data_IF_099707486153
#
_entry.id   IF_099707486153
#
_cell.length_a   1.000
_cell.length_b   1.000
_cell.length_c   1.000
_cell.angle_alpha   90.00
_cell.angle_beta   90.00
_cell.angle_gamma   90.00
#
_symmetry.space_group_name_H-M   'P 1'
#
loop_
_entity.id
_entity.type
_entity.pdbx_description
1 polymer ?
#
# COMPACT_ATOMS: atom_id res chain seq x y z
N UNK A 1 9.94 34.14 -4.11
CA UNK A 1 8.31 33.21 -3.77
C UNK A 1 8.80 32.50 -2.38
N UNK A 2 8.19 32.85 -0.86
CA UNK A 2 8.75 32.40 0.35
C UNK A 2 7.88 31.02 0.03
N UNK A 3 8.39 29.71 0.33
CA UNK A 3 7.39 28.58 0.60
C UNK A 3 7.25 28.63 1.74
N UNK A 4 5.84 28.12 2.23
CA UNK A 4 4.61 27.56 3.14
C UNK A 4 5.61 26.47 3.60
N UNK A 5 5.52 26.52 5.36
CA UNK A 5 5.65 25.45 6.33
C UNK A 5 5.30 24.80 5.98
N UNK A 6 4.03 24.53 5.49
CA UNK A 6 2.79 23.16 5.51
C UNK A 6 2.98 22.30 4.04
N UNK A 7 3.58 23.60 3.29
CA UNK A 7 4.10 23.05 1.76
C UNK A 7 5.13 22.27 2.07
N UNK A 8 6.13 22.53 2.68
CA UNK A 8 7.73 22.33 2.71
C UNK A 8 7.38 21.03 3.73
N UNK A 9 6.88 20.87 4.57
CA UNK A 9 6.71 19.47 5.10
C UNK A 9 6.15 18.28 4.37
N UNK A 10 5.14 19.06 3.46
CA UNK A 10 4.29 17.66 2.43
C UNK A 10 5.40 17.30 1.57
N UNK A 11 6.19 18.62 0.47
CA UNK A 11 7.42 18.11 0.16
C UNK A 11 8.16 16.48 1.19
N UNK A 12 9.16 17.44 1.92
CA UNK A 12 10.07 16.41 2.64
C UNK A 12 9.31 15.45 2.88
N UNK A 13 7.81 15.32 3.24
CA UNK A 13 7.52 14.09 3.22
C UNK A 13 7.23 12.79 2.19
N UNK A 14 7.23 13.37 0.92
CA UNK A 14 7.14 13.22 -0.15
C UNK A 14 8.29 12.55 -0.58
N UNK A 15 9.48 13.20 -0.52
CA UNK A 15 11.00 13.03 -0.50
C UNK A 15 11.36 11.96 -0.44
N UNK A 16 11.29 11.96 1.18
CA UNK A 16 11.99 11.06 2.11
C UNK A 16 10.74 9.66 2.07
N UNK A 17 9.41 9.13 2.09
CA UNK A 17 8.81 8.30 2.02
C UNK A 17 8.19 7.68 1.07
N UNK A 18 8.01 8.50 0.06
CA UNK A 18 7.65 8.13 -1.55
C UNK A 18 8.56 6.81 -1.99
N UNK A 19 9.61 6.68 -1.71
CA UNK A 19 10.59 5.91 -2.08
C UNK A 19 10.46 4.31 -0.94
N UNK A 20 10.41 4.68 0.20
CA UNK A 20 10.32 3.44 1.10
C UNK A 20 8.68 2.58 0.82
N UNK A 21 7.32 3.41 0.66
CA UNK A 21 6.37 3.27 0.47
C UNK A 21 6.40 2.53 -1.20
N UNK A 22 7.20 2.98 -1.87
CA UNK A 22 7.20 2.13 -3.86
C UNK A 22 7.64 0.65 -3.19
N UNK A 23 8.96 0.94 -2.81
CA UNK A 23 10.00 -0.55 -2.69
C UNK A 23 8.65 -1.58 -1.71
N UNK A 24 8.45 -1.23 -0.55
CA UNK A 24 7.05 -1.98 0.05
C UNK A 24 6.48 -2.39 -0.71
N UNK A 25 5.83 -1.59 -1.33
CA UNK A 25 4.46 -1.79 -2.23
C UNK A 25 4.61 -3.17 -3.54
N UNK A 26 6.44 -2.87 -4.00
CA UNK A 26 7.24 -3.76 -5.06
C UNK A 26 7.24 -5.43 -4.35
N UNK A 27 7.50 -5.23 -3.29
CA UNK A 27 7.73 -6.52 -2.24
C UNK A 27 6.17 -7.11 -1.92
N UNK A 28 4.74 -6.10 -1.59
CA UNK A 28 3.85 -6.70 -1.37
C UNK A 28 3.31 -7.28 -2.50
N UNK A 29 3.66 -6.42 -3.99
CA UNK A 29 3.33 -7.13 -5.15
C UNK A 29 4.24 -8.69 -5.82
N UNK A 30 5.03 -9.04 -5.18
CA UNK A 30 5.78 -9.97 -5.72
C UNK A 30 5.57 -10.94 -4.28
N UNK A 31 4.24 -10.69 -3.38
CA UNK A 31 3.72 -11.87 -2.45
C UNK A 31 4.80 -11.94 -1.12
N UNK A 32 6.21 -11.03 -0.77
CA UNK A 32 6.93 -10.89 -0.25
C UNK A 32 5.87 -10.00 1.40
N UNK A 33 4.95 -10.18 1.54
CA UNK A 33 4.35 -9.45 2.54
C UNK A 33 5.05 -9.06 4.27
N UNK A 34 5.80 -9.87 4.71
CA UNK A 34 6.24 -9.86 6.08
C UNK A 34 7.39 -8.88 5.91
N UNK A 35 7.87 -8.77 4.40
CA UNK A 35 8.74 -7.74 3.90
C UNK A 35 8.50 -6.64 3.74
N UNK A 36 7.63 -6.54 3.20
CA UNK A 36 6.34 -5.18 2.85
C UNK A 36 5.99 -4.50 3.99
N UNK A 37 5.62 -5.10 4.66
CA UNK A 37 4.90 -5.25 6.18
C UNK A 37 6.07 -4.34 6.72
N UNK A 38 7.56 -5.29 7.32
CA UNK A 38 8.55 -4.59 7.91
C UNK A 38 8.79 -2.74 6.88
N UNK A 39 8.97 -2.99 5.58
CA UNK A 39 9.06 -1.36 4.88
C UNK A 39 7.90 -0.49 5.39
N UNK A 40 6.66 -0.95 5.36
CA UNK A 40 5.79 -0.17 5.65
C UNK A 40 5.65 0.82 6.93
N UNK A 41 6.07 0.21 7.80
CA UNK A 41 5.67 0.53 9.63
C UNK A 41 7.00 1.42 9.58
N UNK A 42 8.07 2.10 8.54
CA UNK A 42 8.83 2.93 8.76
C UNK A 42 8.13 4.54 8.11
N UNK A 43 7.37 4.65 6.74
CA UNK A 43 6.45 5.86 6.93
C UNK A 43 5.00 5.55 6.89
N UNK A 44 4.89 4.90 7.31
CA UNK A 44 3.74 5.24 8.70
C UNK A 44 3.69 5.40 9.69
N UNK A 45 5.15 5.07 10.65
CA UNK A 45 5.56 6.02 11.53
C UNK A 45 6.03 7.10 11.55
N UNK A 46 5.47 8.06 10.34
CA UNK A 46 5.92 9.25 10.05
C UNK A 46 5.28 10.30 9.33
N UNK A 47 3.37 9.32 10.10
CA UNK A 47 2.26 9.76 8.95
C UNK A 47 2.52 10.15 7.72
N UNK A 48 2.88 9.43 7.05
CA UNK A 48 2.60 9.02 5.51
C UNK A 48 1.33 8.62 4.89
N UNK A 49 0.52 9.84 4.21
CA UNK A 49 -1.25 9.27 3.69
C UNK A 49 -0.56 7.81 2.78
N UNK A 50 0.13 7.26 2.06
CA UNK A 50 -0.17 6.82 0.85
C UNK A 50 0.60 5.27 1.42
N UNK A 51 1.52 5.37 2.23
CA UNK A 51 1.78 3.96 3.24
C UNK A 51 0.76 3.83 4.45
N UNK A 52 0.14 4.34 5.13
CA UNK A 52 -0.89 4.22 5.67
C UNK A 52 -2.35 3.43 5.00
N UNK A 53 -2.68 3.80 4.12
CA UNK A 53 -3.24 3.44 2.87
C UNK A 53 -2.72 2.15 2.47
N UNK A 54 -1.81 1.95 1.58
CA UNK A 54 -1.16 0.26 1.48
C UNK A 54 -1.31 -0.33 2.21
N UNK A 55 -0.67 0.16 3.34
CA UNK A 55 -0.05 -0.73 4.41
C UNK A 55 -1.15 -1.35 5.10
N UNK A 56 -2.34 -0.62 4.96
CA UNK A 56 -3.82 -0.91 5.66
C UNK A 56 -4.42 -1.83 4.61
N UNK A 57 -4.25 -1.70 3.72
CA UNK A 57 -4.93 -2.99 2.59
C UNK A 57 -4.35 -3.84 2.58
N UNK A 58 -3.31 -4.63 2.76
CA UNK A 58 -2.75 -5.52 3.08
C UNK A 58 -3.15 -6.40 4.28
N UNK A 59 -3.30 -5.63 5.22
CA UNK A 59 -4.04 -6.58 6.46
C UNK A 59 -5.86 -6.58 6.21
N UNK A 60 -6.11 -5.99 5.71
CA UNK A 60 -7.72 -5.61 5.37
C UNK A 60 -7.78 -7.00 4.66
N UNK A 61 -7.03 -6.84 3.46
CA UNK A 61 -7.17 -8.15 2.15
C UNK A 61 -6.85 -9.63 3.16
N UNK A 62 -5.97 -9.49 4.38
CA UNK A 62 -5.46 -10.74 4.98
C UNK A 62 -4.12 -11.40 4.46
N UNK A 63 -4.04 -10.75 3.41
CA UNK A 63 -2.27 -11.34 2.93
C UNK A 63 -0.93 -10.96 3.84
N UNK A 64 -1.41 -10.15 4.32
CA UNK A 64 -0.56 -10.17 5.74
C UNK A 64 -0.92 -10.20 7.29
N UNK A 65 -1.15 -11.64 7.47
CA UNK A 65 -1.46 -12.45 8.69
C UNK A 65 -1.25 -11.76 9.82
N UNK A 66 -2.04 -11.25 10.97
CA UNK A 66 -1.52 -10.20 11.96
C UNK A 66 -2.85 -10.42 12.87
N UNK A 67 -3.00 -10.99 13.95
CA UNK A 67 -4.22 -10.62 15.13
C UNK A 67 -4.52 -9.20 14.77
N UNK A 68 -6.06 -9.69 14.66
CA UNK A 68 -7.31 -8.15 14.32
C UNK A 68 -6.24 -7.40 12.76
N UNK A 69 -6.35 -8.27 12.20
CA UNK A 69 -5.29 -7.87 11.03
C UNK A 69 -6.54 -6.65 10.28
N UNK A 70 -7.81 -6.76 10.47
CA UNK A 70 -8.67 -6.60 9.63
C UNK A 70 -8.58 -4.43 10.30
N UNK A 71 -9.08 -4.62 11.52
CA UNK A 71 -8.87 -3.68 12.56
C UNK A 71 -8.08 -2.61 12.62
N UNK A 72 -7.15 -3.63 12.48
CA UNK A 72 -5.37 -2.44 12.10
C UNK A 72 -5.42 -2.01 10.85
N UNK A 73 -6.12 -2.74 9.97
CA UNK A 73 -5.91 -1.72 8.26
C UNK A 73 -6.93 -0.95 8.08
N UNK A 74 -8.25 -0.81 8.88
CA UNK A 74 -9.09 -0.14 8.48
C UNK A 74 -8.73 1.15 9.55
N UNK A 75 -7.96 0.77 10.47
CA UNK A 75 -7.66 2.22 11.06
C UNK A 75 -6.42 3.39 10.65
N UNK A 76 -5.69 2.57 9.91
CA UNK A 76 -4.59 2.99 9.03
C UNK A 76 -4.89 3.62 7.77
N UNK A 77 -6.34 3.11 6.94
CA UNK A 77 -7.02 3.77 6.17
C UNK A 77 -7.75 5.07 6.53
N UNK A 78 -8.12 4.87 7.57
CA UNK A 78 -9.24 6.06 8.29
C UNK A 78 -8.13 7.30 8.74
N UNK A 79 -7.05 6.44 8.98
CA UNK A 79 -5.87 7.81 9.34
C UNK A 79 -5.48 8.70 8.22
N UNK A 80 -5.37 7.72 6.69
CA UNK A 80 -4.96 8.06 5.90
C UNK A 80 -5.62 9.47 5.18
N UNK A 81 -7.51 8.97 5.27
CA UNK A 81 -8.18 9.73 5.37
C UNK A 81 -8.71 10.93 5.97
N UNK A 82 -8.19 11.12 6.91
CA UNK A 82 -8.19 12.14 8.01
C UNK A 82 -7.09 12.99 7.36
N UNK A 83 -5.82 12.75 7.00
CA UNK A 83 -4.73 13.53 6.21
C UNK A 83 -5.72 14.09 4.39
N UNK A 84 -6.86 13.94 3.99
CA UNK A 84 -7.05 13.97 3.07
C UNK A 84 -6.95 13.45 1.78
N UNK A 85 -6.31 12.10 2.25
CA UNK A 85 -5.67 11.02 0.98
C UNK A 85 -6.94 10.53 -0.11
N UNK A 86 -7.07 11.37 -0.86
CA UNK A 86 -7.84 10.83 -1.81
C UNK A 86 -8.62 9.49 -1.81
N UNK A 87 -7.54 8.50 -2.57
CA UNK A 87 -7.97 6.51 -2.70
C UNK A 87 -8.27 6.29 -1.29
N UNK A 88 -8.06 6.82 -0.07
CA UNK A 88 -8.46 6.14 1.36
C UNK A 88 -9.53 6.80 1.59
N UNK A 89 -10.36 7.50 1.49
CA UNK A 89 -11.66 8.81 1.36
C UNK A 89 -12.63 7.67 0.39
N UNK A 90 -12.10 7.63 -0.96
CA UNK A 90 -12.62 7.01 -1.83
C UNK A 90 -13.11 5.45 -1.53
N UNK A 91 -12.05 4.71 -1.35
CA UNK A 91 -11.83 3.36 -0.64
C UNK A 91 -13.19 3.23 0.64
N UNK A 92 -12.99 4.14 1.74
CA UNK A 92 -13.86 3.88 2.66
C UNK A 92 -15.66 4.34 2.51
N UNK A 93 -15.32 5.13 1.19
CA UNK A 93 -17.14 5.27 0.63
C UNK A 93 -17.38 4.48 -0.05
N UNK A 94 -17.01 3.68 -0.88
CA UNK A 94 -16.65 2.53 -1.53
C UNK A 94 -17.28 1.19 -0.84
N UNK A 95 -16.11 0.62 -0.08
CA UNK A 95 -16.37 -0.28 1.00
C UNK A 95 -16.95 -0.02 2.53
N UNK A 96 -17.49 0.94 2.99
CA UNK A 96 -18.32 1.21 4.37
C UNK A 96 -18.76 -0.13 4.97
N UNK A 97 -19.58 -1.18 4.81
CA UNK A 97 -20.08 -2.68 5.25
C UNK A 97 -18.65 -3.19 5.80
N UNK A 98 -17.30 -2.55 4.96
CA UNK A 98 -16.29 -3.99 4.65
C UNK A 98 -15.03 -2.75 6.26
N UNK A 99 -15.49 -1.49 6.19
CA UNK A 99 -14.70 -0.62 7.35
C UNK A 99 -15.76 -0.58 8.55
N UNK A 100 -16.59 -1.17 8.36
CA UNK A 100 -17.36 -1.22 9.73
C UNK A 100 -17.46 -3.04 10.16
N UNK A 101 -16.99 -3.45 9.51
CA UNK A 101 -17.34 -4.94 9.79
C UNK A 101 -16.22 -5.38 11.31
N UNK A 102 -16.57 -5.90 11.65
CA UNK A 102 -15.71 -6.49 13.15
C UNK A 102 -15.05 -7.98 12.61
N UNK A 103 -13.84 -7.51 13.48
CA UNK A 103 -12.76 -9.25 13.10
C UNK A 103 -13.35 -10.47 12.44
N UNK A 104 -14.21 -10.83 13.21
CA UNK A 104 -15.11 -12.23 12.96
C UNK A 104 -15.88 -12.24 11.40
N UNK A 105 -16.46 -10.78 11.48
CA UNK A 105 -17.53 -10.45 10.46
C UNK A 105 -16.26 -10.93 8.89
N UNK A 106 -15.08 -10.07 9.16
CA UNK A 106 -13.84 -9.95 8.08
C UNK A 106 -13.12 -11.01 7.94
N UNK A 107 -13.41 -12.12 9.02
CA UNK A 107 -12.43 -13.99 8.80
C UNK A 107 -13.82 -14.45 7.89
N UNK A 108 -14.67 -14.32 8.63
CA UNK A 108 -15.98 -15.06 7.98
C UNK A 108 -15.75 -14.96 6.21
N UNK A 109 -15.68 -13.44 5.75
CA UNK A 109 -15.84 -13.21 4.50
C UNK A 109 -14.49 -14.21 3.90
N UNK A 110 -13.91 -13.71 4.39
CA UNK A 110 -12.43 -14.29 3.54
C UNK A 110 -12.53 -15.86 3.62
N UNK A 111 -12.77 -16.39 4.57
CA UNK A 111 -13.59 -17.45 4.32
C UNK A 111 -14.27 -17.97 3.22
N UNK A 112 -15.11 -17.39 3.21
CA UNK A 112 -16.41 -17.52 1.96
C UNK A 112 -15.07 -17.03 0.93
N UNK A 113 -14.80 -15.95 1.17
CA UNK A 113 -13.72 -16.11 -0.59
C UNK A 113 -12.85 -17.09 -0.76
N UNK A 114 -12.56 -17.87 -0.18
CA UNK A 114 -11.06 -18.65 -0.64
C UNK A 114 -12.38 -20.09 -1.06
N UNK A 115 -13.14 -20.61 -0.18
CA UNK A 115 -13.66 -21.70 -0.91
C UNK A 115 -14.32 -21.16 -1.93
N UNK A 116 -15.21 -19.88 -2.25
CA UNK A 116 -15.67 -19.52 -3.21
C UNK A 116 -14.39 -19.46 -4.31
N UNK A 117 -13.15 -19.22 -4.29
CA UNK A 117 -11.82 -19.20 -5.16
C UNK A 117 -11.67 -20.89 -5.50
N UNK A 118 -11.50 -21.79 -4.43
CA UNK A 118 -11.26 -23.28 -4.50
C UNK A 118 -12.35 -23.77 -5.02
N UNK A 119 -13.89 -23.58 -4.75
CA UNK A 119 -14.50 -24.03 -6.02
C UNK A 119 -14.88 -23.82 -7.36
N UNK A 120 -14.44 -22.45 -7.55
CA UNK A 120 -13.87 -21.59 -9.09
C UNK A 120 -12.99 -22.61 -9.34
N UNK A 121 -11.79 -22.96 -8.81
CA UNK A 121 -10.03 -23.09 -8.57
C UNK A 121 -10.52 -24.84 -9.45
N UNK A 122 -11.62 -25.64 -9.10
CA UNK A 122 -11.87 -27.21 -9.01
C UNK A 122 -12.41 -26.87 -10.49
N UNK A 123 -12.99 -25.87 -11.31
CA UNK A 123 -13.63 -25.99 -12.44
C UNK A 123 -12.78 -25.11 -12.69
N UNK A 124 -11.46 -24.54 -13.42
CA UNK A 124 -10.48 -23.58 -14.07
C UNK A 124 -9.78 -23.95 -13.96
N UNK A 125 -8.73 -24.93 -14.70
CA UNK A 125 -7.42 -25.18 -16.20
C UNK A 125 -7.19 -23.49 -16.11
N UNK A 126 -7.76 -22.14 -15.72
CA UNK A 126 -8.01 -20.79 -16.34
C UNK A 126 -7.86 -19.68 -15.43
N UNK A 127 -7.31 -20.07 -14.06
CA UNK A 127 -6.78 -19.00 -13.55
C UNK A 127 -5.49 -19.16 -13.75
N UNK A 128 -4.78 -18.70 -14.78
CA UNK A 128 -3.74 -18.39 -15.14
C UNK A 128 -2.68 -17.69 -13.88
N UNK A 129 -1.74 -18.05 -13.69
CA UNK A 129 -0.79 -17.16 -13.29
C UNK A 129 -0.60 -15.72 -13.45
N UNK A 130 -1.40 -15.17 -12.48
CA UNK A 130 -1.09 -13.32 -12.66
C UNK A 130 0.27 -13.06 -13.05
N UNK A 131 0.82 -13.39 -13.84
CA UNK A 131 1.91 -12.77 -14.26
C UNK A 131 2.50 -11.04 -13.99
N UNK A 132 3.44 -10.87 -12.72
CA UNK A 132 2.97 -9.35 -12.05
C UNK A 132 3.96 -8.82 -13.02
N UNK A 133 4.95 -9.63 -14.00
CA UNK A 133 5.82 -9.29 -14.75
C UNK A 133 5.58 -7.70 -15.78
N UNK A 134 4.07 -8.11 -16.53
CA UNK A 134 4.03 -7.60 -17.30
C UNK A 134 2.86 -6.37 -17.20
N UNK A 135 2.38 -5.90 -16.04
CA UNK A 135 1.52 -5.27 -15.30
C UNK A 135 2.58 -3.95 -15.33
N UNK A 136 3.32 -4.30 -14.56
CA UNK A 136 4.68 -3.41 -13.70
C UNK A 136 5.92 -3.11 -14.05
N UNK A 137 6.07 -3.86 -15.23
CA UNK A 137 7.55 -3.43 -16.43
C UNK A 137 7.39 -1.92 -16.66
N UNK A 138 6.50 -0.96 -16.76
CA UNK A 138 6.53 -0.05 -16.94
C UNK A 138 7.00 0.99 -15.81
N UNK A 139 6.62 0.51 -14.45
CA UNK A 139 6.67 1.33 -13.19
C UNK A 139 8.34 1.28 -12.83
N UNK A 140 9.05 -0.46 -12.33
CA UNK A 140 9.90 -0.49 -12.34
C UNK A 140 10.79 0.27 -13.29
N UNK A 141 10.83 0.92 -14.27
CA UNK A 141 11.60 1.58 -15.45
C UNK A 141 11.60 2.97 -15.02
N UNK A 142 10.83 3.88 -14.46
CA UNK A 142 10.71 4.65 -13.79
C UNK A 142 11.51 5.08 -12.58
N UNK A 143 11.66 4.15 -11.95
CA UNK A 143 12.10 4.05 -10.29
C UNK A 143 13.52 4.32 -10.37
N UNK A 144 14.20 3.43 -11.38
CA UNK A 144 16.10 3.34 -12.00
C UNK A 144 16.00 4.70 -12.63
N UNK A 145 15.28 5.49 -13.41
CA UNK A 145 15.49 6.09 -14.27
C UNK A 145 15.66 7.65 -13.28
N UNK A 146 14.00 7.73 -12.27
CA UNK A 146 14.46 8.65 -11.45
C UNK A 146 15.16 8.93 -9.93
N UNK A 147 15.70 7.28 -9.14
CA UNK A 147 17.07 7.50 -8.71
C UNK A 147 18.32 7.96 -9.68
N UNK A 148 18.53 7.67 -10.38
CA UNK A 148 19.54 8.24 -11.42
C UNK A 148 19.43 9.73 -11.50
N UNK A 149 18.36 10.34 -11.54
CA UNK A 149 18.48 11.78 -12.40
C UNK A 149 18.41 12.68 -10.63
N UNK A 150 17.46 12.12 -9.37
CA UNK A 150 17.94 12.58 -8.24
C UNK A 150 19.37 12.64 -7.54
N UNK A 151 20.18 11.52 -8.06
CA UNK A 151 21.19 11.18 -7.70
C UNK A 151 22.05 12.16 -8.45
N UNK A 152 22.39 12.54 -9.85
CA UNK A 152 23.04 13.61 -10.47
C UNK A 152 22.51 15.31 -10.06
N UNK A 153 20.98 15.09 -9.53
CA UNK A 153 20.80 16.76 -8.91
C UNK A 153 21.69 16.49 -7.68
N UNK A 154 21.56 16.04 -6.96
CA UNK A 154 22.17 16.09 -5.27
C UNK A 154 23.28 16.09 -5.62
N UNK A 155 24.04 15.16 -5.99
CA UNK A 155 25.91 15.83 -6.76
C UNK A 155 25.98 17.07 -6.99
N UNK A 156 25.39 17.29 -7.86
CA UNK A 156 25.83 18.76 -8.73
C UNK A 156 24.92 19.90 -7.71
N UNK A 157 24.61 20.03 -6.54
CA UNK A 157 23.82 20.55 -5.37
C UNK A 157 25.64 20.92 -4.51
N UNK A 158 26.24 19.08 -4.21
CA UNK A 158 26.77 19.30 -2.87
C UNK A 158 28.25 19.52 -3.53
N UNK A 159 28.03 19.24 -4.52
CA UNK A 159 29.68 19.14 -5.27
C UNK A 159 30.06 20.86 -5.80
#
# INVERSE_FOLDING_TARGET
MRMNIQRATRIYKWIVHSPLTLVAYTYESLGFFDLAAAIYRIPVSFCYAPAQFNFGQIHVSGEYVTDKGHTIGVKLIRSASEQGYKPAIEWLSKFEQLANANEEQAEAGRKLKNELLEMMGANSALMGTRNPVIKYGKFVFFHTLFFAIIYDLLSAVFN
#
